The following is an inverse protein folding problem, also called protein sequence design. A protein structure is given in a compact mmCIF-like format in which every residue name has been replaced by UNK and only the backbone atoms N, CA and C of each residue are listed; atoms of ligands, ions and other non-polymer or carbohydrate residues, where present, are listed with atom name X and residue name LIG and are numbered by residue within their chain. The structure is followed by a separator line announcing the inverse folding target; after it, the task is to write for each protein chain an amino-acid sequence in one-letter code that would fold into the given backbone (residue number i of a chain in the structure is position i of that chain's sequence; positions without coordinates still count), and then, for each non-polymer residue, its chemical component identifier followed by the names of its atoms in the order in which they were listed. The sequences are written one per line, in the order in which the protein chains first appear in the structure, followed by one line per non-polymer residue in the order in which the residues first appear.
data_IF_981085118279
#
_entry.id   IF_981085118279
#
_cell.length_a   1.000
_cell.length_b   1.000
_cell.length_c   1.000
_cell.angle_alpha   90.00
_cell.angle_beta   90.00
_cell.angle_gamma   90.00
#
_symmetry.space_group_name_H-M   'P 1'
#
loop_
_entity.id
_entity.type
_entity.pdbx_description
1 polymer ?
#
# COMPACT_ATOMS: atom_id res chain seq x y z
N UNK A 1 -10.75 -1.25 -0.64
CA UNK A 1 -10.78 -2.10 0.91
C UNK A 1 -12.00 -2.93 0.88
N UNK A 2 -11.65 -4.72 1.02
CA UNK A 2 -13.02 -5.28 1.19
C UNK A 2 -13.72 -5.74 2.76
N UNK A 3 -14.91 -5.57 2.71
CA UNK A 3 -15.32 -6.14 3.88
C UNK A 3 -14.78 -6.91 4.98
N UNK A 4 -13.87 -7.82 4.62
CA UNK A 4 -13.02 -8.90 5.64
C UNK A 4 -11.98 -8.16 5.94
N UNK A 5 -11.44 -6.77 5.32
CA UNK A 5 -10.34 -6.12 5.81
C UNK A 5 -9.52 -6.45 5.02
N UNK A 6 -9.38 -6.75 3.72
CA UNK A 6 -8.16 -7.08 2.79
C UNK A 6 -8.26 -5.73 1.93
N UNK A 7 -7.11 -5.13 1.35
CA UNK A 7 -6.60 -4.63 0.32
C UNK A 7 -6.25 -5.25 -0.77
N UNK A 8 -6.85 -5.45 -1.95
CA UNK A 8 -6.89 -6.48 -2.89
C UNK A 8 -6.88 -5.70 -4.21
N UNK A 9 -5.86 -5.88 -5.17
CA UNK A 9 -5.85 -5.74 -6.53
C UNK A 9 -6.31 -6.10 -7.29
N UNK A 10 -7.35 -5.55 -7.48
CA UNK A 10 -8.22 -6.94 -8.91
C UNK A 10 -7.64 -6.42 -10.45
N UNK A 11 -7.46 -7.22 -11.40
CA UNK A 11 -7.54 -7.00 -12.71
C UNK A 11 -8.55 -7.49 -13.53
N UNK A 12 -9.37 -6.60 -14.16
CA UNK A 12 -10.61 -7.50 -14.96
C UNK A 12 -11.77 -7.56 -13.72
N UNK A 13 -12.13 -7.00 -13.22
CA UNK A 13 -13.00 -7.34 -11.82
C UNK A 13 -12.70 -8.91 -11.07
N UNK A 14 -12.28 -9.81 -11.43
CA UNK A 14 -12.16 -11.22 -10.14
C UNK A 14 -10.69 -11.44 -10.29
N UNK A 15 -9.57 -10.99 -11.45
CA UNK A 15 -8.68 -11.80 -10.88
C UNK A 15 -7.58 -10.59 -10.17
N UNK A 16 -7.67 -11.27 -8.68
CA UNK A 16 -6.84 -10.48 -7.59
C UNK A 16 -5.54 -10.81 -8.21
N UNK A 17 -4.53 -9.72 -8.23
CA UNK A 17 -3.07 -9.93 -8.54
C UNK A 17 -2.37 -9.60 -7.35
N UNK A 18 -3.00 -9.24 -6.38
CA UNK A 18 -2.56 -8.77 -4.99
C UNK A 18 -3.35 -8.61 -3.67
N UNK A 19 -2.75 -9.24 -3.10
CA UNK A 19 -3.84 -8.52 -1.80
C UNK A 19 -2.96 -7.94 -0.72
N UNK A 20 -3.29 -7.06 0.40
CA UNK A 20 -2.37 -7.34 1.90
C UNK A 20 -2.14 -7.91 2.90
N UNK A 21 -3.36 -9.41 2.75
CA UNK A 21 -3.24 -10.63 3.39
C UNK A 21 -3.67 -9.80 5.00
N UNK A 22 -4.13 -8.89 4.98
CA UNK A 22 -5.19 -8.43 5.99
C UNK A 22 -6.67 -8.71 6.62
N UNK A 23 -6.99 -10.28 5.81
CA UNK A 23 -8.33 -10.39 6.06
C UNK A 23 -8.98 -10.78 7.36
N UNK A 24 -9.99 -11.14 7.60
CA UNK A 24 -10.58 -11.68 9.14
C UNK A 24 -10.06 -9.99 9.93
N UNK A 25 -10.08 -9.20 9.51
CA UNK A 25 -10.22 -8.12 10.43
C UNK A 25 -10.96 -7.00 9.65
N UNK A 26 -12.05 -6.46 10.30
CA UNK A 26 -13.43 -5.21 10.05
C UNK A 26 -13.21 -4.05 10.40
N UNK A 27 -13.39 -2.73 9.34
CA UNK A 27 -13.25 -1.45 9.48
C UNK A 27 -11.57 -1.16 9.55
N UNK A 28 -10.83 -1.75 8.64
CA UNK A 28 -9.38 -1.40 8.27
C UNK A 28 -9.39 0.23 7.13
N UNK A 29 -8.50 1.05 7.62
CA UNK A 29 -8.50 2.07 7.14
C UNK A 29 -6.72 2.10 6.28
N UNK A 30 -6.78 2.18 5.39
CA UNK A 30 -5.26 2.56 4.43
C UNK A 30 -5.06 4.32 4.97
N UNK A 31 -4.35 4.89 5.13
CA UNK A 31 -3.63 5.45 5.42
C UNK A 31 -2.14 6.13 4.89
N UNK A 32 -2.04 6.91 3.64
CA UNK A 32 -0.48 7.39 3.73
C UNK A 32 -0.13 8.50 4.91
N UNK A 33 0.67 8.30 5.79
CA UNK A 33 1.09 8.96 6.54
C UNK A 33 2.01 9.92 5.74
N UNK A 34 1.86 11.22 6.76
CA UNK A 34 2.94 12.50 6.53
C UNK A 34 4.86 11.99 6.32
N UNK A 35 4.94 10.63 7.17
CA UNK A 35 6.42 10.53 6.48
C UNK A 35 7.08 9.48 5.85
N UNK A 36 5.84 8.99 4.52
CA UNK A 36 5.80 8.60 3.68
C UNK A 36 5.53 7.44 3.36
N UNK A 37 5.46 7.02 4.58
CA UNK A 37 4.63 5.21 4.83
C UNK A 37 3.30 5.46 4.31
N UNK A 38 2.90 4.11 3.88
CA UNK A 38 1.65 3.57 3.47
C UNK A 38 0.91 2.66 4.36
N UNK A 39 0.56 2.63 5.33
CA UNK A 39 -0.52 1.80 6.39
C UNK A 39 -1.83 1.60 6.33
N UNK A 40 -1.99 0.02 6.54
CA UNK A 40 -3.40 -0.03 6.78
C UNK A 40 -3.35 -0.17 8.98
N UNK A 41 -4.16 0.26 9.30
CA UNK A 41 -4.41 0.37 10.53
C UNK A 41 -5.83 -0.54 10.19
N UNK A 42 -5.95 -0.62 11.63
CA UNK A 42 -7.03 -1.78 11.96
C UNK A 42 -8.29 -0.82 12.84
N UNK A 43 -9.35 -1.31 13.44
CA UNK A 43 -10.35 -0.17 14.15
C UNK A 43 -9.77 0.15 15.43
N UNK A 44 -9.00 -0.35 15.97
CA UNK A 44 -8.20 0.02 17.41
C UNK A 44 -7.10 0.93 17.20
N UNK A 45 -6.85 1.29 15.69
CA UNK A 45 -5.55 2.27 15.38
C UNK A 45 -4.56 1.58 15.61
N UNK A 46 -4.48 0.02 15.25
CA UNK A 46 -3.04 -0.37 15.30
C UNK A 46 -2.76 -0.93 13.98
N UNK A 47 -1.38 -0.39 13.55
CA UNK A 47 -0.66 -0.89 11.78
C UNK A 47 -0.50 -2.18 11.94
N UNK A 48 -1.52 -2.58 10.86
CA UNK A 48 -1.24 -3.87 10.49
C UNK A 48 -0.65 -4.81 9.49
N UNK A 49 -0.17 -4.03 8.88
CA UNK A 49 0.40 -3.77 7.05
C UNK A 49 0.85 -2.04 7.20
N UNK A 50 2.09 -2.34 6.12
CA UNK A 50 2.78 -1.28 5.98
C UNK A 50 4.05 -1.22 5.02
N UNK A 51 3.79 -0.48 3.81
CA UNK A 51 5.09 -0.45 2.86
C UNK A 51 6.34 -0.26 3.74
N UNK A 52 6.99 0.22 4.98
CA UNK A 52 7.86 0.38 5.22
C UNK A 52 8.67 1.57 4.64
N UNK A 53 7.89 2.61 4.23
CA UNK A 53 8.65 3.64 3.61
C UNK A 53 9.09 4.37 4.32
N UNK A 54 9.05 4.54 5.41
CA UNK A 54 8.96 5.46 6.52
C UNK A 54 10.33 5.71 6.87
N UNK A 55 11.24 7.04 7.08
CA UNK A 55 13.09 6.77 7.29
C UNK A 55 14.03 6.69 6.26
N UNK A 56 13.49 6.64 5.40
CA UNK A 56 15.01 6.76 4.14
C UNK A 56 15.54 8.15 3.96
N UNK A 57 15.11 9.02 4.39
CA UNK A 57 15.05 10.44 3.82
C UNK A 57 13.76 11.22 2.33
N UNK A 58 13.95 12.03 1.92
CA UNK A 58 13.10 11.80 0.68
C UNK A 58 12.94 11.22 -0.43
N UNK A 59 13.95 10.68 -0.33
CA UNK A 59 14.03 10.16 -1.28
C UNK A 59 13.43 8.89 -1.64
N UNK A 60 12.71 7.98 -0.18
CA UNK A 60 12.32 7.12 -0.08
C UNK A 60 11.13 7.18 0.86
N UNK A 61 10.79 8.42 1.14
CA UNK A 61 9.51 9.08 1.24
C UNK A 61 8.07 9.07 0.47
N UNK A 62 7.40 8.08 0.36
CA UNK A 62 6.04 8.03 -0.29
C UNK A 62 5.54 9.56 -0.89
N UNK A 63 5.13 9.82 -1.49
CA UNK A 63 4.13 10.76 -1.80
C UNK A 63 3.06 10.39 -2.84
N UNK A 64 3.14 9.40 -3.77
CA UNK A 64 1.69 9.17 -4.99
C UNK A 64 1.26 7.91 -4.91
N UNK A 65 0.51 7.39 -4.91
CA UNK A 65 0.02 6.16 -4.82
C UNK A 65 -0.58 5.84 -5.88
N UNK A 66 0.30 4.63 -7.45
CA UNK A 66 -0.72 4.40 -8.34
C UNK A 66 -0.60 3.44 -8.94
N UNK A 67 -1.86 2.90 -9.26
CA UNK A 67 -2.68 2.03 -9.86
C UNK A 67 -2.30 2.06 -11.19
N UNK A 68 -1.59 0.94 -11.78
CA UNK A 68 -1.19 0.94 -13.84
C UNK A 68 -2.59 -0.04 -14.38
N UNK A 69 -2.08 0.02 -15.30
CA UNK A 69 -2.78 -0.86 -15.94
C UNK A 69 -2.93 -2.43 -15.69
N UNK A 70 -1.97 -2.94 -15.63
CA UNK A 70 -1.32 -3.98 -15.62
C UNK A 70 -1.50 -5.01 -14.39
N UNK A 71 -2.02 -4.14 -13.55
CA UNK A 71 -2.45 -4.36 -11.62
C UNK A 71 -1.56 -3.86 -10.46
N UNK A 72 -0.34 -3.64 -11.44
CA UNK A 72 0.17 -2.81 -10.04
C UNK A 72 0.28 -1.77 -9.56
N UNK A 73 0.55 -1.88 -8.32
CA UNK A 73 0.38 -0.72 -7.28
C UNK A 73 1.85 0.07 -7.13
N UNK A 74 2.01 0.94 -7.39
CA UNK A 74 3.31 1.45 -7.23
C UNK A 74 3.14 2.80 -6.21
N UNK A 75 4.08 2.91 -5.42
CA UNK A 75 4.05 4.28 -4.47
C UNK A 75 5.58 4.93 -5.15
N UNK A 76 4.93 6.31 -5.14
CA UNK A 76 6.26 6.85 -5.73
C UNK A 76 7.03 7.88 -4.69
N UNK A 77 8.00 8.56 -4.85
CA UNK A 77 8.47 9.71 -4.06
C UNK A 77 8.37 11.15 -4.45
N UNK A 78 8.76 12.15 -4.23
CA UNK A 78 8.63 13.62 -5.05
C UNK A 78 9.61 13.89 -6.22
N UNK A 79 10.74 13.01 -6.61
CA UNK A 79 11.22 12.80 -7.87
C UNK A 79 10.58 12.02 -8.81
N UNK A 80 9.58 11.13 -8.41
CA UNK A 80 8.66 10.17 -9.76
C UNK A 80 9.56 9.01 -9.73
N UNK A 81 10.43 8.84 -9.09
CA UNK A 81 11.02 6.93 -8.00
C UNK A 81 9.84 6.19 -7.54
N UNK A 82 9.50 5.13 -7.92
CA UNK A 82 9.05 4.31 -7.58
C UNK A 82 9.83 3.78 -6.78
N UNK A 83 9.33 3.44 -5.14
CA UNK A 83 10.03 2.99 -3.69
C UNK A 83 9.61 2.11 -3.08
N UNK A 84 7.98 1.71 -4.03
CA UNK A 84 7.34 0.10 -3.38
C UNK A 84 6.62 -0.35 -4.77
N UNK A 85 6.87 -1.70 -4.80
CA UNK A 85 5.38 -2.03 -5.35
C UNK A 85 4.35 -3.61 -4.74
N UNK A 86 3.30 -3.59 -5.34
CA UNK A 86 2.76 -4.89 -4.80
C UNK A 86 3.34 -6.07 -5.08
N UNK A 87 4.43 -6.24 -6.23
CA UNK A 87 4.70 -7.03 -6.75
C UNK A 87 5.92 -7.37 -6.67
N UNK A 88 6.90 -6.28 -5.46
CA UNK A 88 8.12 -6.51 -5.12
C UNK A 88 8.71 -6.67 -4.06
N UNK A 89 7.54 -5.51 -3.41
CA UNK A 89 7.54 -4.83 -2.05
C UNK A 89 8.66 -3.79 -2.23
N UNK A 90 9.18 -3.55 -0.98
CA UNK A 90 10.12 -2.37 -1.08
C UNK A 90 11.25 -2.43 -1.79
N UNK A 91 11.49 -1.46 -2.46
CA UNK A 91 12.31 -1.97 -3.63
C UNK A 91 13.96 -0.88 -3.61
N UNK A 92 14.20 -0.26 -1.91
CA UNK A 92 15.16 0.47 -1.57
C UNK A 92 15.64 0.60 -0.34
#
# INVERSE_FOLDING_TARGET
MQKDGNLCVYKNGNLSVWCSMTNNQQKNTLIMQNDGNLVIYNQFNRPIWSTNTYNGGIQKTGKMLVLQNDGNLMLFNQYNKAIWTSQRGRLY
#
